data_IF_949958346084
#
_entry.id   IF_949958346084
#
_cell.length_a   1.000
_cell.length_b   1.000
_cell.length_c   1.000
_cell.angle_alpha   90.00
_cell.angle_beta   90.00
_cell.angle_gamma   90.00
#
_symmetry.space_group_name_H-M   'P 1'
#
loop_
_entity.id
_entity.type
_entity.pdbx_description
1 polymer ?
#
# COMPACT_ATOMS: atom_id res chain seq x y z
N UNK A 1 -8.18 -11.73 2.89
CA UNK A 1 -7.44 -11.38 1.87
C UNK A 1 -5.94 -11.54 1.86
N UNK A 2 -5.95 -11.84 0.54
CA UNK A 2 -4.00 -12.38 -0.03
C UNK A 2 -3.62 -11.06 -1.07
N UNK A 3 -2.62 -9.84 -0.32
CA UNK A 3 -2.11 -8.65 -1.04
C UNK A 3 -0.91 -8.98 -1.56
N UNK A 4 -0.68 -9.09 -3.11
CA UNK A 4 0.83 -9.26 -3.35
C UNK A 4 1.52 -7.21 -2.79
N UNK A 5 2.27 -7.20 -2.41
CA UNK A 5 3.17 -6.50 -2.29
C UNK A 5 4.60 -6.18 -2.42
N UNK A 6 5.57 -5.10 -2.73
CA UNK A 6 6.92 -5.12 -2.25
C UNK A 6 7.33 -4.06 -1.61
N UNK A 7 8.15 -4.52 -0.31
CA UNK A 7 8.16 -3.21 0.88
C UNK A 7 9.38 -2.26 0.10
N UNK A 8 9.32 -1.46 0.02
CA UNK A 8 10.89 -0.29 -0.17
C UNK A 8 10.87 0.78 0.45
N UNK A 9 12.21 1.10 0.74
CA UNK A 9 12.77 2.29 1.96
C UNK A 9 13.45 3.03 1.09
N UNK A 10 13.54 4.18 1.30
CA UNK A 10 14.30 5.26 0.93
C UNK A 10 14.27 6.55 2.18
N UNK A 11 15.79 7.09 2.41
CA UNK A 11 16.15 8.16 3.37
C UNK A 11 15.45 7.99 4.71
N UNK A 12 15.40 7.34 4.99
CA UNK A 12 14.41 6.29 6.47
C UNK A 12 13.00 6.52 6.22
N UNK A 13 12.43 6.19 4.76
CA UNK A 13 10.75 6.11 5.12
C UNK A 13 10.74 4.57 4.38
N UNK A 14 9.96 4.37 5.20
CA UNK A 14 9.40 3.05 4.20
C UNK A 14 7.88 2.59 4.07
N UNK A 15 7.87 2.27 2.71
CA UNK A 15 6.22 2.32 1.97
C UNK A 15 6.16 0.61 1.64
N UNK A 16 5.02 0.39 1.32
CA UNK A 16 4.66 -1.23 0.51
C UNK A 16 4.02 -0.56 -0.50
N UNK A 17 4.73 -1.03 -1.75
CA UNK A 17 4.37 -0.52 -3.35
C UNK A 17 3.43 -2.11 -3.66
N UNK A 18 2.06 -1.36 -4.22
CA UNK A 18 1.15 -2.42 -4.68
C UNK A 18 0.78 -2.19 -6.17
N UNK A 19 0.80 -3.15 -7.09
CA UNK A 19 0.43 -3.23 -8.28
C UNK A 19 -1.47 -3.29 -8.19
N UNK A 20 -2.23 -1.84 -8.36
CA UNK A 20 -3.19 -1.90 -7.96
C UNK A 20 -3.73 -1.36 -9.94
N UNK A 21 -3.23 -1.97 -10.94
CA UNK A 21 -3.70 -1.53 -12.50
C UNK A 21 -4.88 -1.89 -12.25
N UNK A 22 -5.63 -3.08 -11.65
CA UNK A 22 -6.66 -3.26 -11.94
C UNK A 22 -8.01 -2.52 -10.83
N UNK A 23 -7.72 -1.38 -10.09
CA UNK A 23 -8.44 -0.79 -9.51
C UNK A 23 -9.20 -1.71 -8.47
N UNK A 24 -8.27 -2.64 -7.87
CA UNK A 24 -8.70 -3.69 -6.61
C UNK A 24 -8.63 -3.59 -5.56
N UNK A 25 -7.61 -2.76 -4.80
CA UNK A 25 -7.24 -2.39 -3.73
C UNK A 25 -8.14 -1.39 -3.10
N UNK A 26 -8.71 -1.58 -2.32
CA UNK A 26 -9.60 -0.86 -1.66
C UNK A 26 -8.73 0.13 -0.65
N UNK A 27 -8.45 1.30 -1.60
CA UNK A 27 -7.80 2.58 -0.94
C UNK A 27 -8.15 3.36 -0.18
N UNK A 28 -9.69 3.43 -0.08
CA UNK A 28 -10.66 4.30 0.49
C UNK A 28 -10.80 3.57 1.98
N UNK A 29 -10.17 2.26 1.86
CA UNK A 29 -10.63 1.93 3.37
C UNK A 29 -8.97 2.58 4.17
N UNK A 30 -9.20 3.18 5.41
CA UNK A 30 -8.28 3.75 6.00
C UNK A 30 -7.74 3.15 7.24
N UNK A 31 -9.38 2.39 7.54
CA UNK A 31 -8.82 1.21 8.56
C UNK A 31 -7.78 0.01 8.21
N UNK A 32 -7.92 -0.39 7.01
CA UNK A 32 -7.35 -1.64 6.33
C UNK A 32 -5.61 -0.75 6.31
N UNK A 33 -5.60 0.53 5.61
CA UNK A 33 -4.13 0.94 5.05
C UNK A 33 -3.36 0.93 6.90
N UNK A 34 -4.35 1.60 8.34
CA UNK A 34 -3.33 1.79 8.99
C UNK A 34 -3.43 -0.03 9.90
N UNK A 35 -4.05 -0.97 9.75
CA UNK A 35 -3.69 -2.43 9.74
C UNK A 35 -2.59 -2.56 9.20
N UNK A 36 -2.14 -2.68 7.58
CA UNK A 36 -1.25 -2.95 7.08
C UNK A 36 0.31 -1.79 7.70
N UNK A 37 0.56 -1.11 8.16
CA UNK A 37 1.31 -0.03 8.12
C UNK A 37 1.61 -0.30 9.76
N UNK A 38 0.68 -0.50 10.70
CA UNK A 38 1.14 -1.15 11.77
C UNK A 38 2.14 -1.96 12.21
N UNK A 39 3.41 -1.51 12.61
CA UNK A 39 4.51 -1.94 13.03
C UNK A 39 4.71 -3.57 13.70
N UNK A 40 3.77 -3.97 14.29
CA UNK A 40 3.89 -5.05 15.37
C UNK A 40 3.04 -6.46 14.70
N UNK A 41 1.37 -5.78 14.45
CA UNK A 41 0.50 -6.47 13.79
C UNK A 41 0.62 -6.92 12.27
N UNK A 42 0.64 -5.67 11.55
CA UNK A 42 1.17 -5.23 10.29
C UNK A 42 2.29 -5.91 10.01
N UNK A 43 2.56 -5.27 8.32
CA UNK A 43 3.60 -5.22 7.72
C UNK A 43 4.91 -4.28 8.32
N UNK A 44 4.39 -3.34 8.95
CA UNK A 44 4.88 -1.89 8.97
C UNK A 44 5.34 -1.41 7.91
N UNK A 45 4.80 -0.16 7.93
CA UNK A 45 5.31 1.36 7.02
C UNK A 45 5.01 2.07 7.73
N UNK A 46 5.85 3.37 6.93
CA UNK A 46 4.84 4.64 6.91
C UNK A 46 3.84 4.57 6.13
N UNK A 47 3.78 4.31 4.62
CA UNK A 47 2.22 4.21 3.98
C UNK A 47 2.76 2.82 3.17
N UNK A 48 1.04 3.48 2.37
CA UNK A 48 0.58 2.41 1.23
C UNK A 48 0.85 3.36 -0.34
N UNK A 49 1.80 2.43 -1.40
CA UNK A 49 1.70 3.15 -2.66
C UNK A 49 0.81 2.20 -3.64
N UNK A 50 -0.04 2.89 -4.07
CA UNK A 50 -0.98 1.76 -5.36
C UNK A 50 -0.78 2.45 -6.56
N UNK A 51 -0.44 1.66 -7.68
CA UNK A 51 -0.04 1.89 -8.55
C UNK A 51 -0.79 1.74 -9.56
N UNK A 52 -1.38 2.42 -10.06
CA UNK A 52 -3.07 2.77 -10.71
C UNK A 52 -2.63 3.73 -12.40
N UNK A 53 -3.02 2.60 -13.49
CA UNK A 53 -3.32 3.59 -14.97
C UNK A 53 -4.10 5.72 -14.45
N UNK A 54 -3.29 5.98 -15.33
CA UNK A 54 -3.68 7.13 -15.15
C UNK A 54 -5.34 7.24 -15.69
N UNK A 55 -5.94 8.10 -15.36
CA UNK A 55 -7.45 8.56 -16.25
C UNK A 55 -7.20 9.06 -17.21
N UNK A 56 -7.57 8.91 -18.47
CA UNK A 56 -7.95 8.88 -19.92
C UNK A 56 -8.02 10.64 -19.98
N UNK A 57 -7.00 11.57 -19.74
CA UNK A 57 -7.50 13.24 -19.84
C UNK A 57 -8.29 13.24 -20.94
#
# INVERSE_FOLDING_TARGET
>A
MKIKFTKMHGAGNDFLILDDRAGAFPDQDAALVARLAARRFGVGCEGVLALRLADAV
#
